data_IF_547989517260
#
_entry.id   IF_547989517260
#
_cell.length_a   1.000
_cell.length_b   1.000
_cell.length_c   1.000
_cell.angle_alpha   90.00
_cell.angle_beta   90.00
_cell.angle_gamma   90.00
#
_symmetry.space_group_name_H-M   'P 1'
#
loop_
_entity.id
_entity.type
_entity.pdbx_description
1 polymer ?
#
# COMPACT_ATOMS: atom_id res chain seq x y z
N UNK A 1 12.49 7.99 -5.48
CA UNK A 1 11.63 9.70 -5.36
C UNK A 1 10.65 9.49 -5.87
N UNK A 2 9.48 9.70 -5.19
CA UNK A 2 7.95 9.82 -6.00
C UNK A 2 7.13 10.53 -5.25
N UNK A 3 6.87 11.28 -5.91
CA UNK A 3 6.08 13.27 -5.80
C UNK A 3 7.04 13.50 -4.30
N UNK A 4 6.18 13.66 -3.00
CA UNK A 4 6.89 14.11 -2.31
C UNK A 4 8.00 13.19 -1.05
N UNK A 5 7.55 12.09 -1.38
CA UNK A 5 8.80 10.87 -0.67
C UNK A 5 9.84 10.41 -1.25
N UNK A 6 10.57 10.89 -0.64
CA UNK A 6 12.12 9.98 -1.11
C UNK A 6 12.42 9.11 0.08
N UNK A 7 12.76 7.28 -0.51
CA UNK A 7 12.57 6.07 0.46
C UNK A 7 13.87 5.98 -0.52
N UNK A 8 14.94 5.85 0.13
CA UNK A 8 16.97 5.36 -0.16
C UNK A 8 17.27 4.15 1.05
N UNK A 9 17.99 3.37 0.60
CA UNK A 9 18.54 2.66 1.55
C UNK A 9 20.07 2.68 1.22
N UNK A 10 21.13 2.26 2.25
CA UNK A 10 22.11 1.59 1.98
C UNK A 10 22.89 0.38 2.66
N UNK A 11 24.43 -0.26 2.59
CA UNK A 11 24.62 -1.56 2.92
C UNK A 11 24.88 -1.89 4.60
N UNK A 12 25.36 -0.53 4.99
CA UNK A 12 25.54 -0.30 6.43
C UNK A 12 25.12 1.06 7.05
N UNK A 13 24.89 1.07 8.42
CA UNK A 13 24.40 1.85 9.34
C UNK A 13 25.47 2.98 9.29
N UNK A 14 26.40 3.27 8.45
CA UNK A 14 27.15 4.03 8.45
C UNK A 14 27.46 5.05 6.96
N UNK A 15 27.17 4.27 5.82
CA UNK A 15 26.49 4.82 4.75
C UNK A 15 24.99 5.57 5.06
N UNK A 16 24.47 4.65 5.49
CA UNK A 16 22.53 5.69 5.85
C UNK A 16 22.81 7.00 6.58
N UNK A 17 23.76 6.81 7.50
CA UNK A 17 23.95 8.04 8.59
C UNK A 17 24.76 9.43 7.40
N UNK A 18 25.47 8.98 6.72
CA UNK A 18 26.09 9.46 5.92
C UNK A 18 25.06 9.91 4.45
N UNK A 19 24.30 9.24 3.93
CA UNK A 19 23.13 9.76 3.14
C UNK A 19 22.28 10.47 3.93
N UNK A 20 21.81 10.64 5.32
CA UNK A 20 21.05 11.38 6.00
C UNK A 20 21.48 12.59 6.07
N UNK A 21 23.02 12.67 6.57
CA UNK A 21 23.80 14.35 6.38
C UNK A 21 23.69 14.93 5.33
N UNK A 22 23.85 14.07 4.12
CA UNK A 22 23.96 14.89 3.14
C UNK A 22 22.92 15.35 2.51
N UNK A 23 22.05 14.40 2.61
CA UNK A 23 20.56 15.11 2.02
C UNK A 23 19.86 16.23 2.58
N UNK A 24 20.27 16.16 4.31
CA UNK A 24 19.54 17.12 4.88
C UNK A 24 20.44 18.49 4.88
N UNK A 25 21.83 18.59 4.82
CA UNK A 25 22.38 19.61 3.48
C UNK A 25 21.96 20.38 2.48
N UNK A 26 21.81 19.46 1.32
CA UNK A 26 20.95 19.83 0.43
C UNK A 26 19.80 20.41 0.23
N UNK A 27 19.14 19.60 1.09
CA UNK A 27 17.61 20.22 0.87
C UNK A 27 17.78 21.82 1.26
N UNK A 28 18.69 22.05 3.17
CA UNK A 28 18.84 22.71 3.92
C UNK A 28 19.67 24.11 2.26
N UNK A 29 20.44 23.47 1.72
CA UNK A 29 21.21 24.77 0.80
C UNK A 29 20.32 25.34 -0.13
N UNK A 30 19.04 24.35 -0.48
CA UNK A 30 18.39 24.48 -1.38
C UNK A 30 16.83 25.29 -0.92
N UNK A 31 17.03 25.48 0.08
CA UNK A 31 16.13 26.51 1.08
C UNK A 31 14.81 25.76 1.62
N UNK A 32 14.85 24.19 1.52
CA UNK A 32 13.93 23.04 2.13
C UNK A 32 14.18 23.11 3.32
N UNK A 33 13.04 22.40 4.19
CA UNK A 33 12.89 22.21 5.15
C UNK A 33 12.23 21.04 5.19
N UNK A 34 13.40 19.64 5.78
CA UNK A 34 13.06 18.54 5.79
C UNK A 34 12.32 17.72 7.04
N UNK A 35 11.02 18.06 7.42
CA UNK A 35 10.38 18.04 8.45
C UNK A 35 10.08 16.54 8.95
N UNK A 36 10.58 15.59 8.22
CA UNK A 36 9.92 14.35 8.63
C UNK A 36 11.39 13.07 7.85
N UNK A 37 11.96 12.12 8.64
CA UNK A 37 12.85 10.95 8.60
C UNK A 37 12.69 9.95 9.34
N UNK A 38 12.48 8.67 8.57
CA UNK A 38 12.50 7.64 9.32
C UNK A 38 13.31 6.70 9.06
N UNK A 39 13.96 6.16 9.64
CA UNK A 39 14.93 4.84 9.13
C UNK A 39 14.98 3.58 10.17
N UNK A 40 15.10 2.44 9.57
CA UNK A 40 15.49 0.97 10.91
C UNK A 40 16.38 1.17 11.58
N UNK A 41 17.06 1.92 11.66
CA UNK A 41 18.74 1.66 11.73
C UNK A 41 19.44 2.49 12.81
N UNK A 42 18.58 4.20 13.24
CA UNK A 42 19.57 5.31 13.85
C UNK A 42 19.33 5.35 15.67
N UNK A 43 20.46 5.32 16.15
CA UNK A 43 19.77 5.44 17.12
C UNK A 43 21.19 5.52 18.18
N UNK A 44 21.12 5.88 19.27
CA UNK A 44 22.19 5.86 20.46
C UNK A 44 23.26 7.58 20.14
N UNK A 45 23.22 8.16 19.55
CA UNK A 45 22.93 9.81 19.41
C UNK A 45 23.46 10.32 17.92
N UNK A 46 22.70 10.02 16.90
CA UNK A 46 21.51 11.67 16.87
C UNK A 46 20.89 11.47 15.89
N UNK A 47 19.69 10.34 15.77
CA UNK A 47 18.49 10.38 15.09
C UNK A 47 18.64 9.81 13.79
N UNK A 48 17.71 9.61 13.20
CA UNK A 48 16.44 9.19 13.13
C UNK A 48 16.17 7.59 13.56
N UNK A 49 15.15 7.37 14.29
CA UNK A 49 14.79 5.87 14.28
C UNK A 49 13.40 6.00 14.10
N UNK A 50 12.65 4.54 13.58
CA UNK A 50 11.61 4.06 14.53
C UNK A 50 11.62 2.87 14.55
N UNK A 51 12.41 2.13 15.57
CA UNK A 51 12.31 0.51 15.43
C UNK A 51 10.84 -0.12 16.11
N UNK A 52 10.31 -0.87 15.28
CA UNK A 52 9.62 -1.11 15.86
C UNK A 52 7.71 -0.75 15.36
N UNK A 53 8.03 0.45 14.86
CA UNK A 53 6.29 0.92 14.69
C UNK A 53 6.50 0.71 13.17
N UNK A 54 5.52 0.44 12.62
CA UNK A 54 5.20 0.53 11.13
C UNK A 54 4.72 1.71 10.85
N UNK A 55 6.01 2.40 9.66
CA UNK A 55 5.65 3.59 8.71
C UNK A 55 4.65 3.43 7.64
N UNK A 56 4.08 4.60 7.29
CA UNK A 56 3.84 4.24 5.84
C UNK A 56 4.35 4.95 4.67
N UNK A 57 4.79 4.17 3.50
CA UNK A 57 5.68 4.64 2.36
C UNK A 57 4.57 4.24 1.47
N UNK A 58 4.37 5.10 0.63
CA UNK A 58 3.56 5.30 -0.25
C UNK A 58 1.69 4.80 -0.15
N UNK A 59 2.05 4.98 0.83
CA UNK A 59 0.19 4.57 1.28
C UNK A 59 0.35 3.02 1.90
N UNK A 60 1.48 2.49 2.05
CA UNK A 60 1.20 1.28 2.06
C UNK A 60 2.25 1.17 3.54
N UNK A 61 2.04 0.27 4.46
CA UNK A 61 2.20 0.33 5.66
C UNK A 61 4.03 -0.93 5.60
N UNK A 62 4.73 -0.13 5.71
CA UNK A 62 6.14 -0.91 6.16
C UNK A 62 6.76 -0.94 7.58
N UNK A 63 7.07 -2.09 7.90
CA UNK A 63 7.95 -2.73 8.80
C UNK A 63 9.25 -2.49 9.14
N UNK A 64 10.11 -1.71 9.86
CA UNK A 64 10.95 -1.28 9.70
C UNK A 64 12.05 -2.20 10.03
N UNK A 65 11.39 -2.69 11.43
CA UNK A 65 12.33 -3.72 12.03
C UNK A 65 12.24 -5.16 11.14
N UNK A 66 11.64 -5.88 10.49
CA UNK A 66 11.37 -6.97 9.61
C UNK A 66 11.68 -6.73 8.06
N UNK A 67 11.86 -5.28 8.19
CA UNK A 67 11.79 -5.07 6.04
C UNK A 67 10.44 -5.73 5.76
N UNK A 68 9.31 -5.66 6.07
CA UNK A 68 8.50 -6.11 5.30
C UNK A 68 7.42 -5.23 5.37
N UNK A 69 7.04 -5.20 3.77
CA UNK A 69 5.89 -4.74 3.35
C UNK A 69 4.69 -5.24 4.05
N UNK A 70 3.19 -4.58 4.68
CA UNK A 70 2.25 -5.24 5.54
C UNK A 70 0.91 -4.31 4.92
N UNK A 71 0.46 -5.58 4.05
CA UNK A 71 -1.17 -5.26 4.04
C UNK A 71 -2.05 -6.10 4.74
N UNK A 72 -3.16 -5.52 5.76
CA UNK A 72 -4.19 -6.30 5.79
C UNK A 72 -5.53 -6.50 5.09
N UNK A 73 -5.19 -7.90 4.63
CA UNK A 73 -6.09 -8.67 3.91
C UNK A 73 -7.34 -8.52 4.79
N UNK A 74 -7.60 -8.82 5.79
CA UNK A 74 -8.49 -9.11 6.53
C UNK A 74 -10.13 -8.39 6.26
N UNK A 75 -10.09 -6.69 5.93
CA UNK A 75 -11.12 -6.58 5.27
C UNK A 75 -11.60 -6.64 3.98
N UNK A 76 -10.89 -7.20 3.19
CA UNK A 76 -11.02 -7.86 1.71
C UNK A 76 -11.73 -9.01 1.96
N UNK A 77 -10.77 -10.31 2.61
CA UNK A 77 -11.59 -11.20 2.85
C UNK A 77 -12.91 -11.07 3.53
N UNK A 78 -13.11 -10.17 4.33
CA UNK A 78 -14.71 -10.27 5.29
C UNK A 78 -15.26 -9.77 4.09
N UNK A 79 -15.15 -9.11 3.02
CA UNK A 79 -16.38 -8.82 1.97
C UNK A 79 -16.34 -9.64 0.55
N UNK A 80 -15.52 -10.57 0.78
CA UNK A 80 -15.48 -11.39 -0.36
C UNK A 80 -16.62 -13.00 0.33
N UNK A 81 -15.93 -12.87 1.53
CA UNK A 81 -17.17 -14.05 2.13
C UNK A 81 -18.05 -13.99 2.49
N UNK A 82 -18.56 -12.50 2.00
CA UNK A 82 -20.30 -12.55 2.37
C UNK A 82 -21.18 -13.60 1.57
N UNK A 83 -22.07 -14.12 2.23
CA UNK A 83 -23.19 -14.94 1.96
C UNK A 83 -23.44 -15.12 0.22
N UNK A 84 -23.75 -13.73 0.31
CA UNK A 84 -24.57 -12.79 -0.61
C UNK A 84 -24.42 -11.36 -1.45
N UNK A 85 -22.97 -11.66 -2.13
CA UNK A 85 -22.33 -10.51 -2.77
C UNK A 85 -22.87 -9.58 -3.72
N UNK A 86 -23.15 -8.44 -3.67
CA UNK A 86 -23.59 -7.69 -4.70
C UNK A 86 -22.38 -7.03 -5.43
N UNK A 87 -22.98 -6.37 -6.75
CA UNK A 87 -22.12 -5.79 -7.66
C UNK A 87 -21.30 -4.49 -6.68
N UNK A 88 -21.85 -3.98 -5.60
CA UNK A 88 -21.69 -2.73 -4.73
C UNK A 88 -19.98 -3.76 -3.98
N UNK A 89 -20.28 -4.69 -3.25
CA UNK A 89 -19.42 -4.96 -2.74
C UNK A 89 -18.30 -5.63 -3.41
N UNK A 90 -18.32 -5.78 -4.37
CA UNK A 90 -17.28 -5.50 -5.30
C UNK A 90 -16.57 -4.45 -6.00
N UNK A 91 -17.02 -3.98 -6.11
CA UNK A 91 -16.66 -2.35 -6.28
C UNK A 91 -15.64 -1.94 -5.06
N UNK A 92 -16.35 -2.13 -4.48
CA UNK A 92 -15.94 -1.72 -2.96
C UNK A 92 -14.44 -2.45 -3.08
N UNK A 93 -14.20 -3.61 -3.28
CA UNK A 93 -13.20 -4.39 -2.99
C UNK A 93 -11.79 -3.61 -4.17
N UNK A 94 -12.51 -3.22 -5.12
CA UNK A 94 -11.89 -2.83 -6.09
C UNK A 94 -11.55 -1.48 -6.10
N UNK A 95 -12.04 -0.57 -5.15
CA UNK A 95 -12.04 0.94 -5.21
C UNK A 95 -10.26 0.72 -3.97
N UNK A 96 -10.34 -0.30 -3.02
CA UNK A 96 -9.51 -0.26 -1.88
C UNK A 96 -7.82 -0.13 -2.75
N UNK A 97 -7.50 1.09 -3.37
CA UNK A 97 -5.86 1.67 -3.52
C UNK A 97 -4.55 0.25 -3.32
N UNK A 98 -4.71 0.39 -4.47
CA UNK A 98 -2.51 -0.91 -4.95
C UNK A 98 -1.64 0.52 -5.21
N UNK A 99 -1.33 0.78 -4.15
CA UNK A 99 -0.11 2.18 -4.38
C UNK A 99 0.91 1.92 -4.96
N UNK A 100 1.14 0.41 -5.06
CA UNK A 100 2.75 -0.31 -5.56
C UNK A 100 2.45 -1.37 -6.65
N UNK A 101 1.32 -1.82 -7.21
CA UNK A 101 0.52 -2.84 -8.04
C UNK A 101 0.83 -4.58 -7.55
N UNK A 102 0.65 -4.47 -5.66
CA UNK A 102 0.90 -5.76 -5.69
C UNK A 102 -0.47 -6.68 -4.91
N UNK A 103 -1.53 -6.17 -5.41
CA UNK A 103 -3.09 -6.85 -5.61
C UNK A 103 -3.01 -6.62 -6.98
N UNK A 104 -2.86 -5.80 -7.99
CA UNK A 104 -3.01 -5.91 -9.41
C UNK A 104 -3.71 -6.89 -9.89
N UNK A 105 -3.05 -8.58 -9.78
CA UNK A 105 -3.66 -9.86 -10.39
C UNK A 105 -4.95 -9.98 -9.62
N UNK A 106 -5.40 -9.87 -8.97
CA UNK A 106 -6.48 -10.21 -8.17
C UNK A 106 -7.71 -8.73 -8.52
N UNK A 107 -7.40 -7.63 -7.96
CA UNK A 107 -8.01 -6.45 -8.98
C UNK A 107 -8.33 -6.68 -9.94
N UNK A 108 -7.04 -6.55 -11.13
CA UNK A 108 -7.64 -7.16 -12.48
C UNK A 108 -8.75 -7.73 -12.69
N UNK A 109 -8.57 -9.14 -12.24
CA UNK A 109 -9.98 -9.82 -12.35
C UNK A 109 -11.38 -9.77 -12.15
N UNK A 110 -11.05 -9.24 -10.62
CA UNK A 110 -12.37 -8.52 -10.23
C UNK A 110 -13.15 -7.12 -11.01
N UNK A 111 -12.04 -6.26 -11.71
CA UNK A 111 -12.07 -5.14 -12.48
C UNK A 111 -13.14 -5.95 -13.76
N UNK A 112 -12.64 -7.05 -14.18
CA UNK A 112 -13.16 -7.74 -15.28
C UNK A 112 -14.69 -8.24 -15.07
N UNK A 113 -14.58 -9.01 -14.36
CA UNK A 113 -15.75 -9.27 -13.24
C UNK A 113 -16.90 -8.40 -13.32
N UNK A 114 -16.53 -7.09 -12.71
CA UNK A 114 -17.48 -5.74 -12.69
C UNK A 114 -17.87 -5.36 -13.99
N UNK A 115 -17.46 -5.22 -15.24
CA UNK A 115 -17.63 -5.17 -16.63
C UNK A 115 -18.72 -5.98 -17.01
N UNK A 116 -18.18 -7.42 -16.79
CA UNK A 116 -19.17 -8.34 -16.80
C UNK A 116 -20.89 -8.27 -16.09
N UNK A 117 -20.95 -7.93 -15.06
CA UNK A 117 -21.77 -7.25 -14.38
C UNK A 117 -22.42 -5.68 -14.83
N UNK A 118 -21.81 -5.27 -15.21
CA UNK A 118 -22.25 -3.95 -15.72
C UNK A 118 -23.05 -4.82 -17.63
N UNK A 119 -22.41 -5.69 -18.24
CA UNK A 119 -22.80 -5.81 -19.85
C UNK A 119 -24.45 -6.68 -19.09
N UNK A 120 -24.41 -7.27 -17.86
CA UNK A 120 -25.34 -8.47 -17.51
C UNK A 120 -26.60 -7.31 -16.98
N UNK A 121 -26.33 -6.08 -16.82
CA UNK A 121 -27.79 -5.21 -16.00
C UNK A 121 -27.68 -5.31 -14.75
N UNK A 122 -26.72 -6.03 -14.32
CA UNK A 122 -27.35 -6.62 -12.70
C UNK A 122 -27.13 -5.11 -11.92
N UNK A 123 -27.90 -4.50 -10.98
CA UNK A 123 -28.01 -4.10 -10.08
C UNK A 123 -26.98 -3.74 -9.02
N UNK A 124 -27.16 -2.76 -8.41
CA UNK A 124 -25.98 -2.26 -7.37
C UNK A 124 -26.29 -3.16 -6.22
N UNK A 125 -27.44 -3.33 -6.26
CA UNK A 125 -27.78 -4.17 -4.18
C UNK A 125 -28.79 -5.36 -4.64
N UNK A 126 -28.22 -5.70 -5.97
CA UNK A 126 -29.11 -7.03 -6.36
C UNK A 126 -27.28 -8.14 -6.20
N UNK A 127 -27.93 -9.20 -6.02
CA UNK A 127 -27.16 -10.48 -5.52
C UNK A 127 -26.62 -10.94 -6.92
N UNK A 128 -25.52 -11.21 -6.62
CA UNK A 128 -24.49 -12.01 -7.56
C UNK A 128 -24.84 -13.42 -7.33
N UNK A 129 -25.95 -14.10 -8.80
CA UNK A 129 -26.33 -15.39 -8.76
C UNK A 129 -25.12 -16.41 -8.73
N UNK A 130 -25.20 -17.56 -8.57
CA UNK A 130 -24.05 -18.63 -8.71
C UNK A 130 -23.13 -18.96 -9.70
N UNK A 131 -24.44 -18.97 -11.04
CA UNK A 131 -23.97 -18.84 -12.06
C UNK A 131 -23.13 -17.67 -12.77
N UNK A 132 -23.13 -16.46 -12.61
CA UNK A 132 -22.37 -15.30 -12.75
C UNK A 132 -20.89 -16.04 -11.78
N UNK A 133 -21.09 -16.23 -10.53
CA UNK A 133 -19.80 -16.25 -9.95
C UNK A 133 -18.21 -17.37 -10.67
N UNK A 134 -19.08 -18.27 -11.49
CA UNK A 134 -17.99 -19.19 -11.91
C UNK A 134 -16.94 -18.71 -13.06
N UNK A 135 -17.24 -17.57 -13.20
CA UNK A 135 -16.74 -16.97 -14.66
C UNK A 135 -15.22 -16.29 -13.61
N UNK A 136 -14.79 -16.00 -12.22
CA UNK A 136 -13.64 -16.24 -11.44
C UNK A 136 -12.92 -16.54 -11.25
N UNK A 137 -12.65 -17.94 -11.37
CA UNK A 137 -11.79 -18.93 -11.58
C UNK A 137 -10.79 -18.92 -12.75
#
# INVERSE_FOLDING_TARGET
>A
MYVDDVVSGARTAKEVLKLFKDFKLIMKESGFNLPKFVSSQIDANNNPTSSGELSKVLGINWNLSTDEIVMDLKPIVDEVNIFNPTKRHIVSIVSKGDPVGLLSPVIVKLKMFLQELHCLKNGWDEQISESMRKNLD
#
